data_IF_728242472666
#
_entry.id   IF_728242472666
#
_cell.length_a   1.000
_cell.length_b   1.000
_cell.length_c   1.000
_cell.angle_alpha   90.00
_cell.angle_beta   90.00
_cell.angle_gamma   90.00
#
_symmetry.space_group_name_H-M   'P 1'
#
loop_
_entity.id
_entity.type
_entity.pdbx_description
1 polymer ?
#
# COMPACT_ATOMS: atom_id res chain seq x y z
N UNK A 1 12.63 21.56 2.40
CA UNK A 1 11.59 21.23 2.97
C UNK A 1 11.05 19.31 3.01
N UNK A 2 9.94 19.12 3.94
CA UNK A 2 9.40 18.00 4.35
C UNK A 2 8.62 17.22 2.57
N UNK A 3 8.31 18.15 2.04
CA UNK A 3 7.93 17.32 0.73
C UNK A 3 8.93 16.40 0.32
N UNK A 4 10.31 16.79 0.11
CA UNK A 4 11.64 15.92 0.12
C UNK A 4 10.75 14.67 0.16
N UNK A 5 10.93 14.20 1.50
CA UNK A 5 10.68 12.78 1.66
C UNK A 5 10.25 11.85 1.10
N UNK A 6 8.77 12.34 0.86
CA UNK A 6 7.86 11.39 0.03
C UNK A 6 8.81 10.38 -1.53
N UNK A 7 9.32 11.41 -1.61
CA UNK A 7 10.01 11.17 -3.01
C UNK A 7 11.49 10.53 -2.89
N UNK A 8 12.65 11.24 -1.92
CA UNK A 8 13.74 10.25 -1.75
C UNK A 8 13.97 9.19 -0.50
N UNK A 9 12.71 9.24 0.34
CA UNK A 9 13.02 8.07 1.50
C UNK A 9 12.25 6.84 0.84
N UNK A 10 11.37 6.90 -0.31
CA UNK A 10 11.02 5.34 -0.84
C UNK A 10 11.86 5.13 -2.20
N UNK A 11 12.39 6.26 -2.77
CA UNK A 11 13.47 6.33 -3.48
C UNK A 11 15.17 5.21 -3.17
N UNK A 12 15.52 5.71 -1.78
CA UNK A 12 15.92 5.12 -0.68
C UNK A 12 15.93 3.98 0.22
N UNK A 13 14.53 3.35 -0.14
CA UNK A 13 13.95 2.47 0.62
C UNK A 13 14.10 2.20 1.78
N UNK A 14 14.13 3.69 3.22
CA UNK A 14 14.30 4.18 3.68
C UNK A 14 12.96 4.13 4.45
N UNK A 15 11.53 4.08 3.89
CA UNK A 15 10.38 4.43 4.61
C UNK A 15 9.51 3.78 3.57
N UNK A 16 8.58 2.94 3.65
CA UNK A 16 7.50 2.71 2.80
C UNK A 16 5.89 4.09 2.35
N UNK A 17 5.77 4.37 1.33
CA UNK A 17 5.02 5.70 1.29
C UNK A 17 3.71 5.30 0.06
N UNK A 18 2.94 5.14 1.07
CA UNK A 18 1.28 4.92 0.55
C UNK A 18 0.30 5.79 1.01
N UNK A 19 -0.86 5.60 0.13
CA UNK A 19 -2.07 6.18 0.44
C UNK A 19 -3.42 4.67 1.26
N UNK A 20 -2.40 4.39 1.97
CA UNK A 20 -3.37 3.02 2.62
C UNK A 20 -4.28 3.20 3.75
N UNK A 21 -4.44 4.57 4.85
CA UNK A 21 -4.64 4.99 5.80
C UNK A 21 -6.08 5.83 5.23
N UNK A 22 -7.09 5.28 4.79
CA UNK A 22 -8.18 6.06 3.81
C UNK A 22 -8.48 7.20 3.16
N UNK A 23 -7.10 6.44 2.21
CA UNK A 23 -6.67 6.82 1.06
C UNK A 23 -5.92 8.29 1.17
N UNK A 24 -5.31 8.27 2.54
CA UNK A 24 -4.69 9.64 3.18
C UNK A 24 -2.96 9.16 2.59
N UNK A 25 -1.98 10.16 2.44
CA UNK A 25 -0.73 9.45 2.13
C UNK A 25 -0.17 8.96 3.53
N UNK A 26 0.59 8.19 3.81
CA UNK A 26 1.16 7.72 5.17
C UNK A 26 2.71 7.12 5.08
N UNK A 27 3.54 7.31 5.68
CA UNK A 27 4.73 6.47 5.80
C UNK A 27 4.72 5.30 6.40
N UNK A 28 4.83 4.59 6.75
CA UNK A 28 5.24 3.03 7.15
C UNK A 28 6.81 2.85 7.60
N UNK A 29 7.16 2.53 8.73
CA UNK A 29 8.60 2.40 9.23
C UNK A 29 8.54 0.95 8.60
N UNK A 30 9.82 0.78 8.11
CA UNK A 30 9.93 -1.03 7.74
C UNK A 30 10.28 -1.99 8.43
N UNK A 31 10.06 -1.74 9.67
CA UNK A 31 9.93 -2.85 10.64
C UNK A 31 8.52 -2.54 10.96
N UNK A 32 7.59 -1.87 10.85
CA UNK A 32 6.09 -2.67 10.74
C UNK A 32 5.17 -2.27 9.76
N UNK A 33 5.96 -2.49 8.57
CA UNK A 33 5.70 -2.91 7.19
C UNK A 33 5.09 -4.14 6.82
N UNK A 34 5.96 -5.46 7.61
CA UNK A 34 5.31 -6.47 7.51
C UNK A 34 4.23 -7.13 8.17
N UNK A 35 4.00 -6.60 9.06
CA UNK A 35 2.16 -6.47 9.86
C UNK A 35 1.44 -5.76 9.19
N UNK A 36 1.79 -4.60 8.38
CA UNK A 36 0.47 -4.20 7.45
C UNK A 36 0.54 -4.56 6.46
N UNK A 37 1.26 -5.45 5.82
CA UNK A 37 1.26 -6.70 4.53
C UNK A 37 0.12 -7.56 5.07
N UNK A 38 1.16 -8.35 5.90
CA UNK A 38 0.04 -9.68 6.57
C UNK A 38 -1.45 -9.04 6.83
N UNK A 39 -1.92 -7.61 7.61
CA UNK A 39 -3.19 -7.67 7.89
C UNK A 39 -4.39 -7.81 6.85
N UNK A 40 -3.96 -6.89 5.49
CA UNK A 40 -4.13 -7.07 4.17
C UNK A 40 -4.86 -8.32 3.43
N UNK A 41 -4.08 -9.57 4.11
CA UNK A 41 -3.90 -10.27 3.64
C UNK A 41 -2.81 -9.91 2.42
N UNK A 42 -2.04 -9.19 1.97
CA UNK A 42 -1.45 -8.58 0.89
C UNK A 42 0.07 -9.12 0.95
N UNK A 43 0.38 -10.22 1.24
CA UNK A 43 1.73 -11.00 1.18
C UNK A 43 1.10 -11.41 -0.67
N UNK A 44 0.84 -10.51 -1.22
CA UNK A 44 1.21 -11.16 -2.78
C UNK A 44 2.61 -11.21 -3.36
N UNK A 45 2.44 -12.13 -4.51
CA UNK A 45 3.69 -12.51 -5.24
C UNK A 45 3.57 -11.77 -6.39
N UNK A 46 4.61 -11.58 -7.10
CA UNK A 46 4.64 -10.98 -8.56
C UNK A 46 3.61 -12.25 -9.53
N UNK A 47 2.64 -12.02 -10.27
CA UNK A 47 1.73 -13.25 -10.67
C UNK A 47 0.38 -12.86 -9.94
N UNK A 48 0.51 -12.85 -8.46
CA UNK A 48 -1.25 -13.16 -7.67
C UNK A 48 -2.32 -12.47 -8.62
N UNK A 49 -2.00 -11.05 -9.26
CA UNK A 49 -3.08 -10.40 -10.09
C UNK A 49 -4.51 -10.96 -10.63
N UNK A 50 -4.24 -12.65 -11.16
CA UNK A 50 -5.14 -12.75 -12.07
C UNK A 50 -6.22 -13.70 -10.77
N UNK A 51 -5.51 -14.22 -9.52
CA UNK A 51 -6.40 -14.36 -8.63
C UNK A 51 -7.37 -13.58 -7.75
N UNK A 52 -6.73 -12.44 -7.59
CA UNK A 52 -6.43 -11.09 -7.04
C UNK A 52 -8.34 -10.69 -7.60
N UNK A 53 -7.83 -10.68 -8.76
CA UNK A 53 -9.35 -10.59 -9.44
C UNK A 53 -10.59 -11.27 -9.54
N UNK A 54 -9.61 -12.79 -10.18
CA UNK A 54 -10.95 -13.77 -10.01
C UNK A 54 -11.83 -14.01 -8.61
N UNK A 55 -10.90 -13.25 -7.54
CA UNK A 55 -12.10 -13.32 -6.11
C UNK A 55 -12.48 -12.13 -5.87
N UNK A 56 -12.90 -11.02 -7.06
CA UNK A 56 -13.35 -9.91 -6.67
C UNK A 56 -12.63 -8.59 -5.83
N UNK A 57 -11.80 -8.91 -5.42
CA UNK A 57 -10.68 -8.42 -4.48
C UNK A 57 -10.03 -6.70 -5.24
N UNK A 58 -10.10 -7.11 -6.58
CA UNK A 58 -9.68 -5.31 -6.99
C UNK A 58 -10.29 -5.59 -8.22
N UNK A 59 -10.72 -4.24 -8.88
CA UNK A 59 -11.10 -3.82 -10.15
C UNK A 59 -10.19 -4.00 -11.26
N UNK A 60 -11.08 -4.29 -12.47
CA UNK A 60 -10.49 -4.45 -13.69
C UNK A 60 -9.36 -3.44 -13.95
N UNK A 61 -9.36 -2.79 -13.85
CA UNK A 61 -8.67 -1.25 -14.10
C UNK A 61 -7.36 -0.83 -12.90
N UNK A 62 -7.23 -1.85 -12.09
CA UNK A 62 -6.76 -1.73 -11.41
C UNK A 62 -5.81 -3.47 -11.12
N UNK A 63 -6.42 -3.92 -11.61
CA UNK A 63 -5.62 -5.91 -12.81
C UNK A 63 -4.96 -4.72 -14.03
N UNK A 64 -5.00 -3.79 -14.21
CA UNK A 64 -4.06 -3.55 -15.90
C UNK A 64 -3.31 -2.91 -14.91
N UNK A 65 -2.94 -2.01 -14.40
CA UNK A 65 -2.10 -1.16 -13.68
C UNK A 65 -1.20 -1.99 -13.31
N UNK A 66 -2.10 -3.51 -12.13
CA UNK A 66 -1.04 -4.25 -11.89
C UNK A 66 -0.18 -4.67 -12.91
N UNK A 67 -0.33 -5.43 -13.85
CA UNK A 67 0.21 -6.20 -14.99
C UNK A 67 1.13 -5.27 -15.70
N UNK A 68 0.49 -4.45 -15.89
CA UNK A 68 1.82 -3.30 -16.45
C UNK A 68 2.42 -3.00 -14.95
N UNK A 69 2.84 -2.69 -14.56
CA UNK A 69 4.05 -2.71 -13.49
C UNK A 69 5.09 -4.15 -13.36
N UNK A 70 3.88 -5.26 -13.64
CA UNK A 70 4.85 -6.52 -13.38
C UNK A 70 5.37 -6.48 -14.92
N UNK A 71 5.00 -6.31 -16.06
CA UNK A 71 5.59 -6.42 -17.30
C UNK A 71 7.05 -5.28 -17.38
N UNK A 72 6.45 -4.37 -17.01
CA UNK A 72 7.51 -3.26 -17.40
C UNK A 72 8.23 -2.76 -16.05
N UNK A 73 8.01 -3.08 -14.75
CA UNK A 73 8.74 -2.49 -13.39
C UNK A 73 8.27 -0.93 -12.72
N UNK A 74 9.04 -0.35 -12.51
CA UNK A 74 8.47 0.62 -11.61
C UNK A 74 8.35 1.88 -12.81
N UNK A 75 7.35 2.30 -12.80
CA UNK A 75 6.66 3.17 -14.56
C UNK A 75 6.14 4.87 -13.24
N UNK A 76 7.02 5.74 -14.04
CA UNK A 76 6.17 7.02 -13.33
C UNK A 76 4.79 7.17 -14.02
N UNK A 77 3.93 8.45 -13.52
CA UNK A 77 2.43 8.67 -13.61
C UNK A 77 2.31 8.28 -14.65
N UNK A 78 2.62 9.21 -15.53
CA UNK A 78 1.95 9.72 -16.91
C UNK A 78 2.76 8.19 -17.88
N UNK A 79 3.61 7.96 -17.81
CA UNK A 79 4.13 6.81 -18.56
C UNK A 79 3.28 5.70 -18.09
N UNK A 80 2.69 5.45 -17.10
CA UNK A 80 2.38 4.00 -16.52
C UNK A 80 0.53 3.94 -17.30
N UNK A 81 0.68 5.81 -16.91
CA UNK A 81 -1.22 5.58 -17.74
C UNK A 81 -1.02 5.55 -19.09
N UNK A 82 0.22 6.06 -20.10
CA UNK A 82 0.25 5.34 -21.28
C UNK A 82 0.05 3.56 -21.46
N UNK A 83 0.88 3.33 -20.49
CA UNK A 83 1.40 1.72 -20.40
C UNK A 83 -0.42 1.32 -20.40
N UNK A 84 -1.12 1.63 -19.57
CA UNK A 84 -2.56 1.18 -19.43
C UNK A 84 -3.69 1.36 -20.46
N UNK A 85 -2.87 2.27 -21.38
CA UNK A 85 -4.13 3.29 -22.43
C UNK A 85 -5.09 3.91 -21.49
N UNK A 86 -4.84 4.69 -20.41
CA UNK A 86 -5.82 5.60 -19.86
C UNK A 86 -5.58 6.75 -19.73
N UNK A 87 -5.50 7.47 -21.07
CA UNK A 87 -4.90 8.53 -21.23
C UNK A 87 -5.88 9.68 -21.35
N UNK A 88 -7.00 9.15 -22.11
CA UNK A 88 -8.45 10.19 -22.26
C UNK A 88 -9.04 10.88 -20.67
N UNK A 89 -9.56 11.70 -20.33
CA UNK A 89 -9.71 12.54 -19.21
C UNK A 89 -10.80 11.74 -18.39
N UNK A 90 -11.71 10.34 -19.54
CA UNK A 90 -12.11 9.29 -18.54
C UNK A 90 -11.26 8.10 -18.09
N UNK A 91 -10.59 8.12 -18.85
CA UNK A 91 -9.47 7.10 -18.64
C UNK A 91 -8.55 7.43 -17.27
N UNK A 92 -8.32 8.72 -17.39
CA UNK A 92 -7.70 9.53 -15.94
C UNK A 92 -8.19 9.50 -14.96
N UNK A 93 -9.39 9.21 -14.61
CA UNK A 93 -10.63 9.00 -13.85
C UNK A 93 -10.43 7.44 -13.42
N UNK A 94 -10.64 7.17 -14.06
CA UNK A 94 -10.54 5.30 -13.69
C UNK A 94 -8.85 5.00 -13.83
N UNK A 95 -8.13 5.79 -13.74
CA UNK A 95 -6.57 5.41 -13.81
C UNK A 95 -6.49 5.71 -12.04
N UNK A 96 -6.68 7.29 -11.52
CA UNK A 96 -6.85 7.64 -10.33
C UNK A 96 -7.43 6.57 -8.96
N UNK A 97 -8.81 6.24 -9.42
CA UNK A 97 -9.36 5.43 -8.65
C UNK A 97 -8.72 3.98 -7.98
N UNK A 98 -8.06 3.26 -9.69
CA UNK A 98 -7.26 1.88 -9.49
C UNK A 98 -6.13 2.13 -8.33
N UNK A 99 -5.47 3.35 -8.99
CA UNK A 99 -4.10 3.71 -8.21
C UNK A 99 -4.21 4.17 -6.79
N UNK A 100 -5.52 4.85 -6.52
CA UNK A 100 -5.58 4.78 -4.77
C UNK A 100 -6.26 2.87 -4.69
N UNK A 101 -6.71 2.50 -5.18
CA UNK A 101 -7.32 1.31 -4.64
C UNK A 101 -5.96 0.09 -4.30
N UNK A 102 -5.00 0.39 -5.52
CA UNK A 102 -3.62 -0.81 -5.39
C UNK A 102 -2.89 -0.34 -4.13
N UNK A 103 -3.26 1.12 -3.74
CA UNK A 103 -2.29 1.85 -2.82
C UNK A 103 -2.76 1.26 -1.04
N UNK A 104 -4.42 1.65 -1.04
CA UNK A 104 -4.96 1.00 -0.06
C UNK A 104 -4.73 -0.50 -0.05
N UNK A 105 -4.52 -1.22 -0.87
CA UNK A 105 -4.30 -2.87 -0.88
C UNK A 105 -2.75 -2.63 -0.92
N UNK A 106 -2.16 -1.51 -0.22
CA UNK A 106 -0.61 -2.06 -0.54
C UNK A 106 0.00 -3.12 -1.20
N UNK A 107 -0.95 -3.10 -2.51
CA UNK A 107 -0.26 -3.66 -3.61
C UNK A 107 1.33 -3.06 -4.29
N UNK A 108 0.97 -1.49 -4.55
CA UNK A 108 1.71 -0.58 -5.09
C UNK A 108 2.50 0.64 -3.66
N UNK A 109 3.46 0.98 -4.27
CA UNK A 109 4.04 1.80 -3.24
C UNK A 109 4.70 2.82 -4.16
N UNK A 110 4.83 3.94 -3.84
CA UNK A 110 5.40 5.57 -4.36
C UNK A 110 7.14 4.61 -4.22
N UNK A 111 7.91 5.01 -5.48
CA UNK A 111 9.03 4.55 -5.95
C UNK A 111 10.33 5.48 -5.82
N UNK A 112 9.95 7.28 -5.86
CA UNK A 112 10.86 8.02 -6.26
C UNK A 112 9.90 8.66 -6.94
N UNK A 113 10.42 10.05 -8.06
CA UNK A 113 9.69 10.90 -8.56
C UNK A 113 10.65 10.64 -10.06
N UNK A 114 10.08 10.95 -11.59
CA UNK A 114 10.53 11.21 -12.44
C UNK A 114 10.26 12.49 -12.86
N UNK A 115 11.15 13.28 -13.83
CA UNK A 115 10.64 14.52 -14.57
C UNK A 115 9.98 14.02 -15.95
N UNK A 116 9.11 13.98 -16.28
CA UNK A 116 8.40 13.53 -17.32
C UNK A 116 7.96 14.26 -18.22
N UNK A 117 7.95 15.72 -17.72
CA UNK A 117 7.18 16.54 -18.55
C UNK A 117 8.14 18.62 -18.07
N UNK A 118 8.11 19.41 -19.14
CA UNK A 118 8.80 20.34 -17.76
C UNK A 118 7.84 21.16 -17.14
N UNK A 119 7.01 19.96 -16.36
CA UNK A 119 5.99 20.53 -15.00
C UNK A 119 7.13 19.84 -13.60
N UNK A 120 6.49 19.73 -12.65
CA UNK A 120 6.44 19.13 -11.67
C UNK A 120 7.37 17.62 -11.91
N UNK A 121 8.06 17.03 -11.13
CA UNK A 121 8.17 15.33 -11.33
C UNK A 121 7.09 14.57 -10.96
N UNK A 122 6.56 13.69 -11.79
CA UNK A 122 5.57 12.72 -11.49
C UNK A 122 5.95 11.22 -10.36
N UNK A 123 5.10 11.17 -9.04
CA UNK A 123 5.52 10.25 -8.88
C UNK A 123 5.54 8.74 -9.70
N UNK A 124 6.79 7.94 -9.34
CA UNK A 124 7.30 6.92 -9.86
C UNK A 124 6.38 5.73 -8.42
N UNK A 125 5.70 4.62 -9.44
CA UNK A 125 5.08 3.60 -8.56
C UNK A 125 5.97 1.93 -9.10
N UNK A 126 6.03 1.28 -8.09
CA UNK A 126 6.19 -0.16 -8.12
C UNK A 126 5.36 -1.25 -7.50
N UNK A 127 5.52 -2.65 -7.75
CA UNK A 127 5.25 -3.47 -6.64
C UNK A 127 5.23 -3.96 -5.52
N UNK A 128 5.04 -3.60 -4.20
CA UNK A 128 5.16 -3.34 -3.37
C UNK A 128 6.27 -4.92 -2.36
N UNK A 129 6.06 -6.06 -3.42
CA UNK A 129 6.71 -7.46 -2.80
C UNK A 129 8.00 -6.91 -3.68
N UNK A 130 8.10 -6.33 -4.99
CA UNK A 130 9.40 -5.95 -6.30
C UNK A 130 10.33 -5.13 -4.79
N UNK A 131 9.42 -4.24 -4.05
CA UNK A 131 9.83 -2.91 -4.04
C UNK A 131 10.54 -3.48 -2.50
N UNK A 132 10.02 -4.00 -1.59
CA UNK A 132 10.53 -4.33 0.15
C UNK A 132 10.41 -5.74 -0.28
N UNK A 133 11.10 -7.09 -0.63
CA UNK A 133 11.04 -8.22 -0.70
C UNK A 133 11.20 -8.96 0.52
N UNK A 134 12.49 -7.94 1.54
CA UNK A 134 12.02 -8.77 2.84
C UNK A 134 11.01 -8.25 3.60
N UNK A 135 10.14 -7.57 3.53
CA UNK A 135 9.02 -6.89 4.46
C UNK A 135 8.22 -7.76 3.87
N UNK A 136 8.16 -8.16 2.29
CA UNK A 136 6.98 -9.36 1.89
C UNK A 136 7.16 -10.65 1.91
N UNK A 137 7.98 -11.22 2.37
CA UNK A 137 8.70 -12.68 2.59
C UNK A 137 8.46 -12.31 4.60
N UNK A 138 8.67 -11.64 5.15
CA UNK A 138 8.34 -11.24 6.80
C UNK A 138 6.85 -11.67 6.29
N UNK A 139 6.10 -10.64 6.09
CA UNK A 139 4.66 -10.79 5.99
C UNK A 139 3.88 -12.09 6.29
N UNK A 140 4.35 -13.17 5.66
CA UNK A 140 3.74 -14.90 5.15
C UNK A 140 4.26 -15.30 5.96
N UNK A 141 5.08 -15.06 7.14
CA UNK A 141 5.15 -15.83 8.41
C UNK A 141 4.39 -15.28 9.56
N UNK A 142 3.86 -14.48 9.30
CA UNK A 142 2.89 -13.53 10.57
C UNK A 142 1.50 -13.72 10.10
N UNK A 143 0.99 -13.96 11.30
CA UNK A 143 -0.67 -14.40 11.13
C UNK A 143 -1.27 -12.96 10.93
N UNK A 144 -2.62 -12.64 10.53
CA UNK A 144 -3.24 -11.60 10.40
C UNK A 144 -3.51 -10.97 12.05
N UNK A 145 -3.93 -11.93 12.83
CA UNK A 145 -4.36 -11.49 14.05
C UNK A 145 -2.89 -11.25 14.98
N UNK A 146 -2.09 -11.76 14.88
CA UNK A 146 -0.63 -11.74 15.19
C UNK A 146 -0.13 -10.16 14.80
N UNK A 147 -0.36 -9.84 13.35
CA UNK A 147 -0.09 -8.71 12.88
C UNK A 147 -0.90 -7.26 13.80
N UNK A 148 -2.18 -7.49 13.38
CA UNK A 148 -3.20 -6.58 13.84
C UNK A 148 -2.38 -6.29 15.56
N UNK A 149 -2.61 -7.06 16.70
CA UNK A 149 -1.91 -7.11 17.41
C UNK A 149 -0.49 -6.13 17.94
N UNK A 150 0.51 -6.53 17.16
CA UNK A 150 1.61 -5.68 16.90
C UNK A 150 1.45 -4.17 16.68
N UNK A 151 0.55 -4.00 15.75
CA UNK A 151 0.26 -2.68 15.16
C UNK A 151 -0.82 -2.29 16.54
N UNK A 152 -1.84 -2.78 17.17
CA UNK A 152 -2.78 -2.01 18.09
C UNK A 152 -1.98 -1.76 19.20
N UNK A 153 -0.69 -2.95 20.26
CA UNK A 153 0.19 -2.60 20.87
C UNK A 153 0.83 -0.86 20.05
N UNK A 154 1.38 -1.39 19.35
CA UNK A 154 2.41 0.17 18.90
C UNK A 154 1.06 0.99 18.55
N UNK A 155 0.39 1.16 18.25
CA UNK A 155 -0.94 2.42 18.49
C UNK A 155 -1.25 2.98 19.72
N UNK A 156 -1.16 2.01 20.92
CA UNK A 156 -2.07 1.96 22.52
C UNK A 156 -0.30 2.89 23.19
N UNK A 157 0.74 2.47 22.58
CA UNK A 157 1.74 2.80 23.46
C UNK A 157 2.47 4.61 23.19
N UNK A 158 1.37 5.19 22.31
CA UNK A 158 1.19 6.69 21.61
C UNK A 158 -0.02 7.09 22.34
N UNK A 159 -1.21 6.39 22.23
CA UNK A 159 -2.39 6.69 22.60
C UNK A 159 -3.04 5.64 23.97
N UNK A 160 -2.65 5.52 25.10
CA UNK A 160 -3.09 4.54 26.10
C UNK A 160 -4.79 4.44 26.59
N UNK A 161 -5.46 5.63 26.19
CA UNK A 161 -6.76 5.44 26.45
C UNK A 161 -7.89 5.45 25.19
N UNK A 162 -6.84 4.85 23.80
CA UNK A 162 -7.66 4.93 22.86
C UNK A 162 -9.09 3.33 22.76
N UNK A 163 -9.98 3.77 22.44
CA UNK A 163 -10.91 2.91 22.50
C UNK A 163 -10.88 1.90 21.76
N UNK A 164 -11.06 0.71 21.60
CA UNK A 164 -10.63 -0.44 20.23
C UNK A 164 -11.56 -0.07 18.89
N UNK A 165 -12.48 0.68 18.77
CA UNK A 165 -13.36 1.22 18.47
C UNK A 165 -12.43 2.60 17.57
N UNK A 166 -11.76 3.10 18.00
CA UNK A 166 -10.43 3.65 16.97
C UNK A 166 -9.84 3.28 16.16
N UNK A 167 -9.28 2.05 16.80
CA UNK A 167 -8.43 1.64 15.56
C UNK A 167 -9.07 0.79 14.73
N UNK A 168 -10.51 -0.12 15.20
CA UNK A 168 -10.89 -0.13 14.17
C UNK A 168 -11.50 0.64 12.70
N UNK A 169 -12.09 2.06 13.18
CA UNK A 169 -12.15 2.96 11.94
C UNK A 169 -11.17 3.75 11.32
N UNK A 170 -9.59 3.51 11.81
CA UNK A 170 -8.66 3.82 11.27
C UNK A 170 -8.21 2.46 10.57
N UNK A 171 -8.07 1.10 10.74
CA UNK A 171 -7.30 0.43 9.91
C UNK A 171 -8.44 -0.18 9.71
N UNK A 172 -9.72 -0.01 9.04
CA UNK A 172 -10.86 -0.72 8.84
C UNK A 172 -10.95 -2.35 9.16
N UNK A 173 -10.72 -1.95 10.16
CA UNK A 173 -10.84 -3.70 10.84
C UNK A 173 -12.15 -3.86 11.39
N UNK A 174 -13.05 -5.08 11.43
CA UNK A 174 -14.17 -5.53 12.33
C UNK A 174 -14.09 -5.19 13.78
N UNK A 175 -15.44 -5.06 14.84
CA UNK A 175 -15.28 -4.57 15.85
C UNK A 175 -14.38 -5.66 16.61
N UNK A 176 -14.78 -6.93 16.08
CA UNK A 176 -14.03 -8.21 16.72
C UNK A 176 -12.51 -8.62 16.82
N UNK A 177 -12.01 -8.31 15.34
CA UNK A 177 -10.68 -8.13 15.06
C UNK A 177 -10.11 -6.74 15.97
N UNK A 178 -10.39 -5.64 16.37
CA UNK A 178 -10.28 -5.06 17.09
C UNK A 178 -9.99 -5.25 18.69
N UNK A 179 -10.96 -5.67 19.29
CA UNK A 179 -10.80 -6.22 20.68
C UNK A 179 -10.06 -6.93 20.65
N UNK A 180 -10.20 -8.20 19.83
CA UNK A 180 -9.17 -9.24 19.69
C UNK A 180 -7.64 -8.41 19.93
N UNK A 181 -7.18 -7.36 18.76
CA UNK A 181 -6.05 -6.30 18.89
C UNK A 181 -5.62 -6.04 20.46
N UNK A 182 -6.48 -5.39 20.87
CA UNK A 182 -6.06 -4.56 22.03
C UNK A 182 -6.30 -5.70 23.22
N UNK A 183 -6.54 -6.40 23.12
CA UNK A 183 -6.98 -7.53 24.29
C UNK A 183 -5.94 -8.63 24.23
N UNK A 184 -4.82 -8.78 23.58
CA UNK A 184 -3.72 -9.33 23.22
C UNK A 184 -2.67 -9.27 24.18
N UNK A 185 -2.51 -10.34 25.14
CA UNK A 185 -1.36 -10.06 25.98
C UNK A 185 0.30 -10.11 25.01
N UNK A 186 1.47 -9.49 26.18
CA UNK A 186 2.36 -9.50 25.42
C UNK A 186 3.28 -10.82 24.97
#
# INVERSE_FOLDING_TARGET
>A
MIWNWKDELPHRRRAYYSKCLRGRGMFISLKLLPHFLSMRASAFSAGDHARFYAAGRISHDALVIWKALEEHGPLATLELRHACKMESKSGNARFKRAMLELQCHLVIVHFGAEQETAAWPSSRFELTCRAFPKQAAAARSTSPEAARATIARKYLDWHPAAPPATLARLFNWTKAEALAACSADP
#
